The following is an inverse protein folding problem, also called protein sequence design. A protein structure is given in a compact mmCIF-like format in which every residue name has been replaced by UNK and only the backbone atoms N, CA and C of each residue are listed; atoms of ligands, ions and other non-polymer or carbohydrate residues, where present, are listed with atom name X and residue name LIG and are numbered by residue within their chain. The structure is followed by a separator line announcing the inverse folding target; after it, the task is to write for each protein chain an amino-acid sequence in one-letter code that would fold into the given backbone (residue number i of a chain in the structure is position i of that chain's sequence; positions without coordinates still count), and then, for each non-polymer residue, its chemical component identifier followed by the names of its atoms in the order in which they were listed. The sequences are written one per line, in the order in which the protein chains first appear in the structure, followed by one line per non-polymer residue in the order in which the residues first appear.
data_IF_124425956495
#
_entry.id   IF_124425956495
#
_cell.length_a   1.000
_cell.length_b   1.000
_cell.length_c   1.000
_cell.angle_alpha   90.00
_cell.angle_beta   90.00
_cell.angle_gamma   90.00
#
_symmetry.space_group_name_H-M   'P 1'
#
loop_
_entity.id
_entity.type
_entity.pdbx_description
1 polymer ?
#
# COMPACT_ATOMS: atom_id res chain seq x y z
N UNK A 1 7.71 2.08 2.79
CA UNK A 1 6.79 1.63 2.42
C UNK A 1 6.34 1.48 0.49
N UNK A 2 6.52 2.70 0.11
CA UNK A 2 6.36 2.67 -1.40
C UNK A 2 7.54 2.01 -2.33
N UNK A 3 8.97 1.50 -1.67
CA UNK A 3 9.53 1.17 -1.91
C UNK A 3 9.19 -0.67 -1.81
N UNK A 4 8.60 -1.09 -1.09
CA UNK A 4 7.88 -2.64 -0.50
C UNK A 4 7.34 -2.63 -1.56
N UNK A 5 6.01 -1.57 -2.25
CA UNK A 5 5.13 -1.64 -2.67
C UNK A 5 5.89 -2.40 -4.21
N UNK A 6 6.69 -1.74 -4.68
CA UNK A 6 7.29 -1.49 -6.25
C UNK A 6 8.03 -2.69 -6.36
N UNK A 7 8.63 -3.17 -4.95
CA UNK A 7 9.05 -4.81 -5.00
C UNK A 7 8.32 -5.89 -5.20
N UNK A 8 7.66 -5.93 -4.85
CA UNK A 8 6.42 -6.46 -4.88
C UNK A 8 5.40 -6.69 -5.88
N UNK A 9 5.13 -5.24 -6.83
CA UNK A 9 4.87 -5.18 -7.89
C UNK A 9 5.69 -5.94 -9.06
N UNK A 10 7.03 -5.96 -9.12
CA UNK A 10 7.98 -5.96 -9.92
C UNK A 10 8.21 -7.50 -10.16
N UNK A 11 7.53 -8.45 -8.98
CA UNK A 11 7.82 -9.82 -8.62
C UNK A 11 6.39 -10.59 -8.93
N UNK A 12 5.11 -9.63 -9.83
CA UNK A 12 3.95 -10.23 -10.44
C UNK A 12 3.22 -9.75 -9.87
N UNK A 13 2.99 -8.98 -8.38
CA UNK A 13 2.09 -9.18 -8.03
C UNK A 13 0.45 -8.48 -8.54
N UNK A 14 -0.45 -8.97 -8.73
CA UNK A 14 -1.66 -8.13 -9.50
C UNK A 14 -2.43 -7.43 -8.69
N UNK A 15 -2.18 -7.20 -7.23
CA UNK A 15 -3.19 -6.67 -6.16
C UNK A 15 -2.04 -6.70 -5.00
N UNK A 16 -2.38 -5.65 -4.35
CA UNK A 16 -1.82 -5.29 -3.21
C UNK A 16 -2.60 -4.86 -2.04
N UNK A 17 -2.54 -5.31 -1.14
CA UNK A 17 -3.43 -4.77 0.45
C UNK A 17 -2.77 -4.33 1.69
N UNK A 18 -3.13 -3.06 1.75
CA UNK A 18 -1.98 -2.69 3.05
C UNK A 18 -3.00 -2.01 3.76
N UNK A 19 -2.80 -2.92 5.17
CA UNK A 19 -3.31 -2.62 6.43
C UNK A 19 -2.77 -2.29 7.19
N UNK A 20 -2.97 -0.72 7.78
CA UNK A 20 -2.14 0.15 8.37
C UNK A 20 -3.35 0.54 10.05
N UNK A 21 -2.90 1.15 10.70
CA UNK A 21 -3.57 2.62 12.05
C UNK A 21 -4.10 3.13 10.69
N UNK A 22 -5.27 3.98 11.04
CA UNK A 22 -5.99 5.01 10.20
C UNK A 22 -4.74 6.43 10.13
N UNK A 23 -4.31 6.28 11.41
CA UNK A 23 -3.74 7.46 10.44
C UNK A 23 -2.45 7.36 9.85
N UNK A 24 -2.23 6.13 9.77
CA UNK A 24 -1.18 5.93 8.48
C UNK A 24 -1.85 5.48 7.50
N UNK A 25 -2.79 5.03 7.43
CA UNK A 25 -3.52 4.79 5.96
C UNK A 25 -4.35 6.26 5.74
N UNK A 26 -4.58 6.93 6.68
CA UNK A 26 -4.75 8.61 5.56
C UNK A 26 -3.65 9.27 5.75
N UNK A 27 -2.18 8.79 5.59
CA UNK A 27 -1.43 9.59 5.04
C UNK A 27 -0.98 9.17 4.09
N UNK A 28 -1.19 7.38 3.67
CA UNK A 28 -1.05 6.73 2.66
C UNK A 28 -2.06 7.02 1.71
N UNK A 29 -3.03 7.77 1.78
CA UNK A 29 -4.36 7.99 1.17
C UNK A 29 -4.09 9.59 0.41
N UNK A 30 -3.62 10.21 1.36
CA UNK A 30 -2.75 11.88 1.00
C UNK A 30 -2.13 12.17 0.41
N UNK A 31 -0.98 11.91 1.19
CA UNK A 31 0.47 12.24 1.02
C UNK A 31 1.26 11.39 -0.09
N UNK A 32 1.14 9.96 0.20
CA UNK A 32 1.60 9.31 -0.69
C UNK A 32 0.62 8.96 -2.01
N UNK A 33 -0.54 9.22 -1.77
CA UNK A 33 -1.74 9.33 -3.07
C UNK A 33 -0.79 8.78 -4.45
N UNK A 34 0.03 9.99 -4.93
CA UNK A 34 0.52 10.05 -6.48
C UNK A 34 1.65 8.79 -6.62
N UNK A 35 2.61 8.83 -5.79
CA UNK A 35 3.20 7.51 -5.84
C UNK A 35 2.72 6.22 -5.93
N UNK A 36 1.22 5.71 -5.41
CA UNK A 36 0.96 4.88 -5.36
C UNK A 36 0.02 4.77 -6.22
N UNK A 37 -0.38 5.97 -7.51
CA UNK A 37 -1.06 5.76 -8.26
C UNK A 37 -0.26 6.02 -9.37
N UNK A 38 1.36 6.05 -9.46
CA UNK A 38 2.30 5.81 -10.09
C UNK A 38 2.61 4.35 -10.38
N UNK A 39 2.58 4.05 -9.34
CA UNK A 39 3.11 2.27 -9.13
C UNK A 39 2.17 1.20 -9.68
N UNK A 40 0.57 1.97 -9.48
CA UNK A 40 -0.82 1.24 -10.35
C UNK A 40 -0.61 1.53 -11.76
N UNK A 41 -0.75 2.48 -12.36
CA UNK A 41 -0.27 2.76 -13.69
C UNK A 41 1.04 1.53 -14.37
N UNK A 42 2.01 2.23 -13.67
CA UNK A 42 3.27 1.60 -14.59
C UNK A 42 3.11 -0.07 -14.25
N UNK A 43 2.95 -0.54 -13.37
CA UNK A 43 2.82 -2.09 -13.11
C UNK A 43 1.64 -3.17 -13.61
N UNK A 44 0.70 -2.15 -13.75
CA UNK A 44 -1.15 -2.77 -14.46
C UNK A 44 -1.39 -3.19 -12.90
N UNK A 45 -0.78 -3.11 -11.33
CA UNK A 45 -1.60 -3.66 -10.66
C UNK A 45 -2.82 -2.57 -10.07
N UNK A 46 -3.62 -3.30 -8.97
CA UNK A 46 -4.41 -3.00 -8.04
C UNK A 46 -3.72 -2.34 -6.63
N UNK A 47 -3.95 -1.06 -5.82
CA UNK A 47 -3.72 -1.15 -4.52
C UNK A 47 -4.44 -0.73 -3.52
N UNK A 48 -4.57 -1.53 -2.44
CA UNK A 48 -5.76 -1.06 -1.76
C UNK A 48 -5.78 -0.85 -0.47
N UNK A 49 -6.05 0.07 0.62
CA UNK A 49 -5.73 0.52 1.99
C UNK A 49 -6.56 0.26 2.61
N UNK A 50 -6.87 -0.62 3.58
CA UNK A 50 -7.64 -1.21 4.72
C UNK A 50 -6.89 -0.29 6.18
N UNK A 51 -7.50 0.09 6.78
CA UNK A 51 -7.57 0.55 8.12
C UNK A 51 -7.53 -0.46 9.56
N UNK A 52 -6.87 -0.54 10.18
CA UNK A 52 -7.31 -1.43 11.56
C UNK A 52 -6.69 -0.61 12.74
N UNK A 53 -7.22 -1.01 13.66
CA UNK A 53 -7.25 -0.17 14.69
C UNK A 53 -6.39 -0.78 15.60
N UNK A 54 -6.06 -1.94 15.33
CA UNK A 54 -5.82 -2.89 16.41
C UNK A 54 -3.97 -2.86 16.47
N UNK A 55 -3.78 -2.32 15.15
CA UNK A 55 -2.48 -2.23 14.43
C UNK A 55 -1.79 -0.75 15.31
N UNK A 56 -0.69 -0.91 15.88
CA UNK A 56 0.10 0.11 16.17
C UNK A 56 0.13 1.09 14.96
N UNK A 57 0.77 2.17 15.21
CA UNK A 57 0.99 3.47 14.44
C UNK A 57 2.50 3.18 13.56
N UNK A 58 3.84 2.11 14.14
CA UNK A 58 4.60 1.79 13.65
C UNK A 58 3.99 1.15 12.68
N UNK A 59 3.24 0.24 12.89
CA UNK A 59 3.10 -1.47 12.00
C UNK A 59 2.01 -0.96 11.00
N UNK A 60 2.42 -2.11 10.11
CA UNK A 60 1.69 -2.30 8.66
C UNK A 60 1.66 -3.64 8.23
N UNK A 61 0.83 -4.13 8.19
CA UNK A 61 1.24 -5.30 6.76
C UNK A 61 0.46 -5.20 5.46
N UNK A 62 0.92 -6.33 4.46
CA UNK A 62 1.15 -5.67 3.09
C UNK A 62 1.22 -7.68 2.84
N UNK A 63 -0.22 -7.62 2.02
CA UNK A 63 -0.75 -9.04 1.33
C UNK A 63 -0.22 -8.45 0.07
N UNK A 64 0.14 -9.59 -0.95
CA UNK A 64 -0.13 -9.28 -2.24
C UNK A 64 -0.33 -10.95 -2.82
N UNK A 65 -1.45 -10.30 -3.93
CA UNK A 65 -2.34 -11.12 -4.42
C UNK A 65 -1.34 -11.64 -5.98
#
# INVERSE_FOLDING_TARGET
ILRKITKLAKHGSEKIIITAHPSVAELLSDEERLGLEEIENRYGIKVIIKESMNLHQENYEITSL
#
